data_IF_123480614110
#
_entry.id   IF_123480614110
#
_cell.length_a   1.000
_cell.length_b   1.000
_cell.length_c   1.000
_cell.angle_alpha   90.00
_cell.angle_beta   90.00
_cell.angle_gamma   90.00
#
_symmetry.space_group_name_H-M   'P 1'
#
loop_
_entity.id
_entity.type
_entity.pdbx_description
1 polymer ?
#
# COMPACT_ATOMS: atom_id res chain seq x y z
N UNK A 1 27.48 -0.36 -6.46
CA UNK A 1 26.30 0.65 -5.15
C UNK A 1 24.84 0.50 -6.31
N UNK A 2 23.98 0.07 -5.23
CA UNK A 2 21.95 -0.27 -5.88
C UNK A 2 21.74 0.82 -5.69
N UNK A 3 21.40 0.58 -7.84
CA UNK A 3 20.50 2.42 -8.22
C UNK A 3 19.09 1.92 -7.98
N UNK A 4 18.24 2.78 -7.21
CA UNK A 4 17.18 1.96 -6.81
C UNK A 4 16.08 3.45 -7.38
N UNK A 5 14.77 2.59 -8.41
CA UNK A 5 13.80 3.81 -8.87
C UNK A 5 12.62 3.45 -7.70
N UNK A 6 12.04 4.39 -7.86
CA UNK A 6 10.92 4.41 -6.69
C UNK A 6 10.09 5.01 -7.80
N UNK A 7 9.06 4.74 -8.34
CA UNK A 7 8.25 5.13 -8.88
C UNK A 7 6.85 5.72 -7.88
N UNK A 8 5.87 6.63 -8.42
CA UNK A 8 4.90 7.21 -7.49
C UNK A 8 5.37 8.05 -6.40
N UNK A 9 6.53 8.46 -5.86
CA UNK A 9 7.64 8.98 -5.49
C UNK A 9 6.68 10.24 -4.22
N UNK A 10 5.93 10.86 -5.16
CA UNK A 10 5.49 12.00 -4.27
C UNK A 10 4.44 11.45 -3.47
N UNK A 11 2.96 9.75 -3.68
CA UNK A 11 2.15 9.55 -2.54
C UNK A 11 2.62 9.26 -1.10
N UNK A 12 1.76 8.71 -0.99
CA UNK A 12 2.14 8.14 0.63
C UNK A 12 3.39 7.27 0.81
N UNK A 13 3.60 5.80 0.46
CA UNK A 13 5.08 5.61 0.56
C UNK A 13 5.78 5.60 -0.07
N UNK A 14 5.82 6.60 -0.94
CA UNK A 14 7.11 7.16 -2.07
C UNK A 14 7.60 7.99 -1.49
N UNK A 15 6.91 8.92 -0.80
CA UNK A 15 7.59 10.29 0.61
C UNK A 15 8.49 9.66 1.71
N UNK A 16 7.44 8.18 2.40
CA UNK A 16 8.29 7.29 3.43
C UNK A 16 9.42 7.32 2.93
N UNK A 17 9.45 6.83 2.39
CA UNK A 17 10.63 5.67 0.81
C UNK A 17 11.78 6.85 1.32
N UNK A 18 11.62 8.14 0.66
CA UNK A 18 12.28 9.10 0.54
C UNK A 18 12.98 9.54 1.98
N UNK A 19 11.72 9.60 3.25
CA UNK A 19 12.74 10.12 4.53
C UNK A 19 13.63 9.15 4.98
N UNK A 20 13.26 7.64 4.69
CA UNK A 20 13.97 6.81 5.05
C UNK A 20 15.14 6.65 4.51
N UNK A 21 15.23 7.23 2.94
CA UNK A 21 16.47 7.09 2.25
C UNK A 21 17.81 7.39 2.92
N UNK A 22 17.77 8.20 3.55
CA UNK A 22 18.45 8.86 4.59
C UNK A 22 19.46 8.21 5.16
N UNK A 23 19.07 7.19 5.92
CA UNK A 23 20.03 5.87 6.82
C UNK A 23 19.95 5.11 5.97
N UNK A 24 20.17 4.80 4.45
CA UNK A 24 20.71 4.37 3.64
C UNK A 24 21.52 4.52 2.92
N UNK A 25 22.79 5.50 3.03
CA UNK A 25 23.20 6.12 2.20
C UNK A 25 24.14 5.80 0.74
N UNK A 26 24.31 3.82 0.86
CA UNK A 26 24.88 3.31 -0.04
C UNK A 26 24.20 3.28 -1.22
N UNK A 27 23.01 3.61 -1.70
CA UNK A 27 22.29 3.76 -2.75
C UNK A 27 22.28 4.55 -3.02
N UNK A 28 21.96 4.29 -4.45
CA UNK A 28 21.66 5.76 -5.06
C UNK A 28 20.41 5.45 -5.20
N UNK A 29 19.23 7.00 -5.40
CA UNK A 29 17.84 7.00 -5.78
C UNK A 29 17.00 7.32 -7.00
N UNK A 30 16.70 7.05 -7.18
CA UNK A 30 15.56 7.79 -8.78
C UNK A 30 14.48 8.00 -8.37
N UNK A 31 13.79 8.55 -7.60
CA UNK A 31 12.74 9.04 -6.82
C UNK A 31 11.18 9.73 -8.42
N UNK A 32 10.91 9.31 -8.86
CA UNK A 32 9.99 9.24 -10.37
C UNK A 32 8.22 9.29 -9.80
N UNK A 33 7.50 10.37 -10.25
CA UNK A 33 6.43 10.40 -10.60
C UNK A 33 5.86 10.65 -12.22
N UNK A 34 4.65 11.35 -12.41
CA UNK A 34 4.89 11.32 -13.86
C UNK A 34 4.97 12.33 -14.27
N UNK A 35 5.53 13.17 -13.55
CA UNK A 35 6.47 14.27 -14.57
C UNK A 35 8.08 14.00 -14.97
N UNK A 36 8.36 12.89 -14.22
CA UNK A 36 9.73 12.33 -14.46
C UNK A 36 9.86 11.34 -15.12
N UNK A 37 8.90 10.23 -14.88
CA UNK A 37 9.05 8.82 -15.66
C UNK A 37 7.30 8.84 -15.60
N UNK A 38 6.43 9.25 -16.59
CA UNK A 38 5.36 8.47 -16.93
C UNK A 38 5.14 6.33 -17.12
N UNK A 39 4.89 5.93 -15.96
CA UNK A 39 5.23 4.43 -15.87
C UNK A 39 4.02 3.98 -17.22
N UNK A 40 3.04 4.70 -17.32
CA UNK A 40 2.06 4.40 -18.54
C UNK A 40 2.49 4.25 -20.26
N UNK A 41 3.95 5.08 -20.17
CA UNK A 41 4.69 5.11 -21.44
C UNK A 41 6.16 3.48 -21.35
N UNK A 42 5.25 2.66 -22.14
CA UNK A 42 6.35 1.21 -21.99
C UNK A 42 8.23 1.71 -22.80
N UNK A 43 7.84 2.50 -23.79
CA UNK A 43 9.54 2.95 -24.13
C UNK A 43 10.43 3.81 -23.38
N UNK A 44 9.49 4.71 -22.51
CA UNK A 44 10.08 5.50 -22.04
C UNK A 44 11.00 4.82 -20.34
N UNK A 45 9.78 4.08 -19.80
CA UNK A 45 10.34 3.15 -19.16
C UNK A 45 11.90 2.21 -18.74
N UNK A 46 11.80 1.17 -20.20
CA UNK A 46 12.32 0.48 -20.64
C UNK A 46 14.03 1.60 -20.93
N UNK A 47 14.14 2.27 -21.83
CA UNK A 47 14.89 3.47 -21.86
C UNK A 47 15.50 4.49 -20.59
N UNK A 48 14.67 4.38 -19.80
CA UNK A 48 14.99 5.02 -18.08
C UNK A 48 15.90 3.76 -17.46
N UNK A 49 14.83 2.63 -17.26
CA UNK A 49 15.67 1.55 -16.42
C UNK A 49 17.24 1.18 -16.88
N UNK A 50 17.11 1.12 -18.34
CA UNK A 50 18.71 0.93 -18.77
C UNK A 50 19.45 2.35 -19.19
N UNK A 51 19.21 3.12 -19.10
CA UNK A 51 19.99 4.50 -19.21
C UNK A 51 20.56 4.71 -17.48
N UNK A 52 19.76 4.32 -16.77
CA UNK A 52 20.16 4.31 -15.06
C UNK A 52 20.99 3.07 -14.39
N UNK A 53 21.02 2.11 -15.39
CA UNK A 53 21.12 1.12 -14.64
C UNK A 53 20.96 0.65 -13.74
N UNK A 54 19.20 0.83 -13.20
CA UNK A 54 18.15 0.43 -12.29
C UNK A 54 18.58 -1.38 -11.88
N UNK A 55 19.05 -1.66 -10.45
CA UNK A 55 19.73 -2.48 -9.76
C UNK A 55 18.15 -3.22 -9.43
N UNK A 56 17.22 -2.26 -8.96
CA UNK A 56 15.90 -2.19 -7.86
C UNK A 56 14.92 -1.62 -8.45
N UNK A 57 13.76 -1.91 -8.37
CA UNK A 57 12.33 -1.02 -8.72
C UNK A 57 11.02 -1.24 -8.02
N UNK A 58 11.03 -0.44 -6.76
CA UNK A 58 9.69 -0.57 -5.91
C UNK A 58 8.44 0.32 -6.54
N UNK A 59 7.66 0.03 -7.04
CA UNK A 59 6.52 0.60 -7.31
C UNK A 59 5.60 0.71 -6.72
N UNK A 60 5.55 2.36 -6.12
CA UNK A 60 4.54 2.93 -5.23
C UNK A 60 3.44 3.35 -6.06
N UNK A 61 3.78 3.08 -7.16
CA UNK A 61 2.46 4.27 -8.17
C UNK A 61 1.34 3.15 -8.12
N UNK A 62 0.13 3.53 -8.32
CA UNK A 62 -1.18 3.11 -8.58
C UNK A 62 -2.40 4.01 -8.86
N UNK A 63 -3.27 3.42 -8.95
CA UNK A 63 -4.74 4.11 -9.29
C UNK A 63 -5.38 3.74 -7.30
N UNK A 64 -5.33 4.37 -6.56
CA UNK A 64 -6.00 4.05 -5.38
C UNK A 64 -7.47 4.34 -5.36
N UNK A 65 -7.92 5.46 -6.35
CA UNK A 65 -9.06 5.95 -5.60
C UNK A 65 -10.45 5.10 -5.78
N UNK A 66 -10.48 3.89 -5.16
CA UNK A 66 -11.56 2.67 -5.06
C UNK A 66 -12.42 2.76 -5.34
N UNK A 67 -13.29 4.10 -4.94
CA UNK A 67 -14.76 4.30 -5.17
C UNK A 67 -14.75 5.22 -7.21
N UNK A 68 -14.05 5.77 -7.34
CA UNK A 68 -13.50 6.16 -8.43
C UNK A 68 -13.37 4.86 -9.98
N UNK A 69 -12.65 4.16 -9.18
CA UNK A 69 -11.80 3.51 -10.31
C UNK A 69 -13.40 2.64 -10.85
N UNK A 70 -14.38 2.04 -10.50
CA UNK A 70 -15.62 1.41 -10.62
C UNK A 70 -16.21 2.62 -11.74
N UNK A 71 -16.01 3.80 -11.85
CA UNK A 71 -16.33 4.83 -13.83
C UNK A 71 -15.20 4.64 -14.41
N UNK A 72 -13.68 4.56 -13.52
CA UNK A 72 -12.93 4.87 -14.32
C UNK A 72 -11.41 3.86 -14.77
N UNK A 73 -12.37 2.69 -15.31
CA UNK A 73 -12.19 1.02 -15.56
C UNK A 73 -10.67 1.21 -16.17
N UNK A 74 -10.98 1.89 -17.34
CA UNK A 74 -9.17 1.76 -18.31
C UNK A 74 -8.13 2.48 -17.69
N UNK A 75 -8.60 3.56 -17.26
CA UNK A 75 -7.35 4.63 -16.00
C UNK A 75 -6.72 3.59 -15.48
N UNK A 76 -7.79 3.12 -14.45
CA UNK A 76 -7.60 2.04 -13.43
C UNK A 76 -6.56 0.54 -13.86
N UNK A 77 -7.10 0.33 -14.82
CA UNK A 77 -6.31 -0.79 -15.46
C UNK A 77 -5.18 -0.14 -16.34
N UNK A 78 -4.97 0.62 -16.97
CA UNK A 78 -3.73 1.03 -17.08
C UNK A 78 -2.74 1.26 -16.24
N UNK A 79 -2.98 1.68 -15.27
CA UNK A 79 -2.00 2.17 -14.07
C UNK A 79 -1.97 0.88 -13.05
N UNK A 80 -2.55 0.30 -12.71
CA UNK A 80 -2.28 -1.12 -12.13
C UNK A 80 -2.51 -2.41 -12.26
N UNK A 81 -2.44 -2.50 -13.69
CA UNK A 81 -1.82 -3.64 -14.51
C UNK A 81 -1.15 -3.27 -15.66
N UNK A 82 -1.18 -2.64 -16.84
CA UNK A 82 -0.17 -2.71 -18.21
C UNK A 82 0.86 -1.74 -17.67
N UNK A 83 1.15 -0.30 -16.71
CA UNK A 83 2.21 -0.51 -16.08
C UNK A 83 3.21 -0.86 -15.53
N UNK A 84 2.35 -1.91 -14.59
CA UNK A 84 2.92 -2.88 -13.79
C UNK A 84 4.09 -3.76 -14.81
N UNK A 85 2.84 -4.48 -15.97
CA UNK A 85 3.87 -5.02 -17.23
C UNK A 85 5.14 -4.37 -17.55
N UNK A 86 5.21 -2.99 -17.99
CA UNK A 86 6.18 -2.69 -18.21
C UNK A 86 7.32 -2.46 -17.16
N UNK A 87 6.79 -2.00 -16.12
CA UNK A 87 8.34 -2.50 -14.99
C UNK A 87 8.55 -3.25 -14.85
N UNK A 88 7.49 -4.18 -15.13
CA UNK A 88 8.53 -6.19 -14.61
C UNK A 88 8.86 -6.70 -15.80
N UNK A 89 9.39 -5.73 -17.10
CA UNK A 89 9.63 -6.18 -18.34
C UNK A 89 10.99 -5.44 -18.04
N UNK A 90 11.00 -4.46 -17.95
CA UNK A 90 12.02 -3.72 -17.65
C UNK A 90 13.18 -3.87 -16.99
N UNK A 91 12.71 -4.39 -15.61
CA UNK A 91 13.20 -4.95 -14.67
C UNK A 91 13.92 -6.35 -15.13
N UNK A 92 13.21 -7.35 -15.29
CA UNK A 92 13.68 -8.12 -16.23
C UNK A 92 15.02 -8.12 -17.10
N UNK A 93 14.81 -7.60 -18.25
CA UNK A 93 15.52 -7.07 -19.02
C UNK A 93 17.38 -6.78 -18.50
N UNK A 94 16.74 -5.64 -17.34
CA UNK A 94 17.92 -4.82 -16.77
C UNK A 94 18.58 -6.14 -15.46
N UNK A 95 18.15 -6.98 -15.12
CA UNK A 95 18.22 -8.28 -14.41
C UNK A 95 18.17 -7.37 -12.86
N UNK A 96 17.43 -6.51 -12.78
CA UNK A 96 16.99 -6.01 -11.76
C UNK A 96 15.44 -6.75 -10.78
N UNK A 97 15.53 -6.36 -9.22
CA UNK A 97 14.81 -6.71 -8.71
C UNK A 97 13.35 -5.79 -8.99
N UNK A 98 12.26 -6.70 -8.51
CA UNK A 98 11.29 -5.84 -8.87
C UNK A 98 10.01 -5.83 -7.53
N UNK A 99 9.83 -4.88 -6.84
CA UNK A 99 9.17 -4.67 -5.92
C UNK A 99 7.69 -4.05 -6.09
N UNK A 100 6.60 -4.57 -6.34
CA UNK A 100 5.15 -4.06 -6.52
C UNK A 100 3.99 -3.91 -5.17
N UNK A 101 3.92 -3.34 -5.03
CA UNK A 101 2.66 -2.72 -3.69
C UNK A 101 1.07 -3.42 -4.44
N UNK A 102 0.90 -3.94 -4.16
CA UNK A 102 -0.39 -4.93 -4.07
C UNK A 102 -1.56 -4.19 -2.79
N UNK A 103 -2.60 -4.47 -2.60
CA UNK A 103 -3.74 -4.48 -1.46
C UNK A 103 -4.51 -5.96 -0.87
N UNK A 104 -4.93 -5.86 -0.26
CA UNK A 104 -5.94 -6.75 0.26
C UNK A 104 -7.17 -6.86 -0.20
N UNK A 105 -7.53 -6.16 -1.58
CA UNK A 105 -8.95 -6.08 -2.16
C UNK A 105 -8.79 -7.27 -3.42
N UNK A 106 -7.58 -7.69 -3.18
CA UNK A 106 -7.54 -9.13 -4.32
C UNK A 106 -8.49 -10.00 -3.52
N UNK A 107 -9.16 -10.40 -2.47
CA UNK A 107 -9.63 -11.19 -1.84
C UNK A 107 -10.89 -10.39 -1.30
N UNK A 108 -12.17 -12.11 -1.46
CA UNK A 108 -13.42 -11.59 -1.01
C UNK A 108 -14.49 -10.85 0.10
N UNK A 109 -12.97 -10.77 0.85
CA UNK A 109 -13.72 -10.62 2.75
C UNK A 109 -14.17 -11.48 2.98
N UNK A 110 -14.71 -12.62 3.33
CA UNK A 110 -15.47 -13.78 3.43
C UNK A 110 -14.56 -14.59 4.74
N UNK A 111 -13.41 -14.46 4.99
CA UNK A 111 -12.48 -15.54 5.80
C UNK A 111 -13.21 -14.51 7.01
N UNK A 112 -12.99 -15.60 7.81
CA UNK A 112 -12.90 -15.44 9.61
C UNK A 112 -11.67 -15.77 10.22
N UNK A 113 -10.18 -15.83 9.89
CA UNK A 113 -8.89 -15.91 9.84
C UNK A 113 -7.95 -15.27 8.72
N UNK A 114 -6.87 -15.06 9.78
CA UNK A 114 -6.24 -14.11 8.68
C UNK A 114 -5.87 -14.56 7.29
N UNK A 115 -6.30 -13.47 6.41
CA UNK A 115 -5.55 -14.76 4.71
C UNK A 115 -4.26 -14.46 4.82
N UNK A 116 -4.04 -16.04 4.36
CA UNK A 116 -2.41 -16.18 3.72
C UNK A 116 -2.32 -15.99 2.36
N UNK A 117 -1.17 -15.62 1.91
CA UNK A 117 -0.46 -15.66 0.47
C UNK A 117 -0.97 -16.51 -0.28
N UNK A 118 -1.37 -17.79 -0.15
CA UNK A 118 -1.80 -19.18 -0.80
C UNK A 118 -3.46 -19.05 -0.85
N UNK A 119 -3.82 -18.31 0.20
CA UNK A 119 -5.83 -18.21 -0.21
C UNK A 119 -5.87 -17.62 -1.55
N UNK A 120 -6.96 -18.65 -1.74
CA UNK A 120 -7.68 -18.16 -3.29
C UNK A 120 -8.20 -16.75 -3.45
N UNK A 121 -7.29 -15.76 -4.56
CA UNK A 121 -8.25 -14.41 -4.52
C UNK A 121 -9.63 -14.27 -5.87
N UNK A 122 -10.32 -13.45 -4.96
CA UNK A 122 -11.57 -13.29 -5.60
C UNK A 122 -12.12 -11.71 -5.17
N UNK A 123 -11.21 -10.73 -5.84
CA UNK A 123 -11.20 -9.43 -5.82
C UNK A 123 -13.29 -9.11 -6.47
N UNK A 124 -13.87 -8.31 -5.53
CA UNK A 124 -15.41 -7.72 -5.52
C UNK A 124 -15.44 -6.41 -6.06
N UNK A 125 -14.04 -5.43 -6.67
CA UNK A 125 -14.17 -4.31 -7.15
C UNK A 125 -13.07 -4.35 -8.54
N UNK A 126 -13.25 -3.48 -8.97
CA UNK A 126 -12.35 -3.01 -10.35
C UNK A 126 -10.68 -2.90 -10.00
N UNK A 127 -11.20 -1.89 -8.48
CA UNK A 127 -9.64 -1.64 -8.00
C UNK A 127 -9.09 -2.95 -7.48
N UNK A 128 -9.25 -3.67 -6.94
CA UNK A 128 -9.11 -5.40 -6.63
C UNK A 128 -8.69 -5.68 -7.97
N UNK A 129 -9.59 -6.14 -9.03
CA UNK A 129 -9.44 -6.71 -10.16
C UNK A 129 -7.75 -6.39 -10.94
N UNK A 130 -7.67 -4.73 -10.58
CA UNK A 130 -7.25 -4.25 -11.56
C UNK A 130 -5.28 -4.50 -11.10
N UNK A 131 -5.36 -4.37 -9.45
CA UNK A 131 -4.53 -4.33 -8.94
C UNK A 131 -3.84 -6.31 -8.80
N UNK A 132 -5.08 -7.07 -9.03
CA UNK A 132 -4.58 -8.50 -8.63
C UNK A 132 -4.01 -8.48 -10.33
N UNK A 133 -4.30 -8.48 -11.69
CA UNK A 133 -3.60 -8.28 -13.12
C UNK A 133 -2.53 -7.82 -12.82
N UNK A 134 -2.53 -6.78 -12.22
CA UNK A 134 -1.03 -6.48 -12.10
C UNK A 134 0.12 -7.06 -10.77
N UNK A 135 -0.29 -7.91 -10.16
CA UNK A 135 0.06 -8.89 -9.59
C UNK A 135 0.97 -10.26 -10.57
N UNK A 136 -0.28 -10.50 -11.12
CA UNK A 136 0.26 -11.67 -12.24
C UNK A 136 1.05 -11.18 -13.35
N UNK A 137 0.62 -9.95 -13.91
CA UNK A 137 1.72 -9.17 -14.52
C UNK A 137 3.32 -9.19 -14.18
N UNK A 138 3.53 -8.53 -13.41
CA UNK A 138 4.76 -9.04 -12.55
C UNK A 138 4.88 -10.14 -12.30
N UNK A 139 4.81 -11.03 -11.42
CA UNK A 139 4.98 -12.52 -11.71
C UNK A 139 5.40 -13.16 -12.68
N UNK A 140 4.59 -12.85 -14.14
CA UNK A 140 4.88 -13.28 -15.27
C UNK A 140 5.69 -13.02 -15.88
N UNK A 141 6.04 -11.26 -16.00
CA UNK A 141 7.09 -11.09 -16.72
C UNK A 141 8.72 -10.76 -16.47
N UNK A 142 8.56 -10.69 -14.99
CA UNK A 142 9.65 -10.70 -13.75
C UNK A 142 9.81 -11.84 -13.24
N UNK A 143 11.43 -12.44 -13.33
CA UNK A 143 11.31 -13.62 -12.29
C UNK A 143 12.01 -13.47 -10.71
N UNK A 144 12.17 -11.72 -10.76
CA UNK A 144 12.68 -11.58 -9.66
C UNK A 144 11.71 -10.56 -8.63
N UNK A 145 10.32 -11.06 -9.30
CA UNK A 145 9.37 -9.83 -8.84
C UNK A 145 9.03 -10.26 -7.24
N UNK A 146 8.99 -9.56 -6.32
CA UNK A 146 8.71 -9.43 -5.12
C UNK A 146 7.03 -8.42 -5.32
N UNK A 147 5.91 -9.21 -4.47
CA UNK A 147 4.53 -8.66 -4.54
C UNK A 147 4.05 -8.08 -2.57
N UNK A 148 4.14 -7.11 -2.20
CA UNK A 148 3.68 -7.10 -1.06
C UNK A 148 2.11 -6.48 -1.30
N UNK A 149 0.90 -7.34 -0.67
CA UNK A 149 -0.20 -7.00 -0.39
C UNK A 149 -0.15 -5.96 1.22
N UNK A 150 -0.65 -4.85 1.16
CA UNK A 150 -1.12 -4.51 2.04
C UNK A 150 -2.48 -3.79 2.04
N UNK A 151 -2.60 -3.25 3.51
CA UNK A 151 -4.15 -2.66 3.09
C UNK A 151 -4.48 -1.45 4.25
N UNK A 152 -5.04 -0.61 4.30
CA UNK A 152 -5.56 0.23 5.62
C UNK A 152 -4.34 1.33 5.24
N UNK A 153 -3.54 1.59 4.12
CA UNK A 153 -2.44 2.21 4.53
C UNK A 153 -2.82 4.03 4.49
N UNK A 154 -2.05 4.72 5.56
CA UNK A 154 -1.90 5.79 5.76
C UNK A 154 -0.42 6.27 6.45
N UNK A 155 -0.46 7.64 6.26
CA UNK A 155 1.11 8.33 6.48
C UNK A 155 0.90 9.99 6.84
N UNK A 156 2.04 10.83 7.41
CA UNK A 156 2.00 12.10 7.25
C UNK A 156 2.05 12.88 6.30
N UNK A 157 2.08 11.87 5.02
CA UNK A 157 2.27 12.78 3.51
C UNK A 157 0.53 12.52 2.77
N UNK A 158 0.36 12.82 1.97
CA UNK A 158 -0.68 12.86 0.99
C UNK A 158 -1.91 12.93 2.29
N UNK A 159 -3.12 12.51 1.43
CA UNK A 159 -4.58 12.37 1.99
C UNK A 159 -4.73 11.12 1.96
N UNK A 160 -5.41 10.65 3.34
CA UNK A 160 -6.05 9.37 4.07
C UNK A 160 -6.76 9.59 5.09
N UNK A 161 -7.07 8.24 5.49
CA UNK A 161 -8.25 8.17 6.68
C UNK A 161 -8.10 8.99 7.66
N UNK A 162 -6.69 8.55 8.31
CA UNK A 162 -6.08 9.84 9.89
C UNK A 162 -6.87 10.65 9.66
N UNK A 163 -5.93 11.49 8.60
CA UNK A 163 -6.48 13.02 8.60
C UNK A 163 -7.30 13.13 8.27
N UNK A 164 -8.37 12.64 6.96
CA UNK A 164 -9.77 12.84 7.06
C UNK A 164 -10.46 13.09 8.49
N UNK A 165 -10.13 11.97 9.89
CA UNK A 165 -11.16 11.81 10.74
C UNK A 165 -10.20 12.58 11.73
N UNK A 166 -9.24 13.31 11.82
CA UNK A 166 -8.95 14.17 12.48
C UNK A 166 -9.32 15.93 12.02
N UNK A 167 -9.60 15.80 10.68
CA UNK A 167 -10.07 17.01 9.91
C UNK A 167 -12.21 16.73 10.47
N UNK A 168 -12.24 15.97 10.09
CA UNK A 168 -14.05 16.01 10.62
C UNK A 168 -14.01 16.01 11.98
N UNK A 169 -13.31 15.16 12.46
CA UNK A 169 -13.39 15.45 14.18
C UNK A 169 -13.43 16.45 15.12
N UNK A 170 -12.62 17.46 14.36
CA UNK A 170 -12.48 19.49 14.53
C UNK A 170 -13.27 19.52 14.15
N UNK A 171 -14.13 19.81 12.92
CA UNK A 171 -15.47 20.54 12.45
C UNK A 171 -17.04 19.91 13.07
N UNK A 172 -16.70 18.53 13.23
CA UNK A 172 -18.29 18.13 13.43
C UNK A 172 -18.43 17.34 14.88
N UNK A 173 -20.09 17.92 15.36
CA UNK A 173 -20.13 17.18 16.44
C UNK A 173 -20.27 15.54 16.70
N UNK A 174 -20.64 15.32 15.50
CA UNK A 174 -20.64 13.46 15.30
C UNK A 174 -20.44 12.91 14.09
N UNK A 175 -19.78 11.88 14.07
CA UNK A 175 -19.53 11.21 12.61
C UNK A 175 -20.10 10.13 12.67
N UNK A 176 -20.93 9.45 11.90
CA UNK A 176 -20.65 7.84 11.86
C UNK A 176 -19.41 7.31 10.80
N UNK A 177 -19.43 6.00 12.02
CA UNK A 177 -18.47 5.34 11.03
C UNK A 177 -18.39 3.57 11.00
N UNK A 178 -18.18 2.81 10.10
CA UNK A 178 -18.35 1.69 9.64
C UNK A 178 -17.56 0.76 11.02
N UNK A 179 -18.38 -0.11 11.39
CA UNK A 179 -17.92 -1.36 12.59
C UNK A 179 -17.53 -2.11 12.40
N UNK A 180 -18.45 -3.16 11.07
CA UNK A 180 -18.67 -4.29 10.94
C UNK A 180 -17.72 -4.64 9.95
N UNK A 181 -16.27 -3.76 8.91
CA UNK A 181 -15.57 -4.14 8.14
C UNK A 181 -14.31 -4.06 9.27
N UNK A 182 -13.60 -5.21 9.05
CA UNK A 182 -12.23 -5.36 10.03
C UNK A 182 -11.07 -5.53 8.91
N UNK A 183 -9.99 -5.22 9.57
CA UNK A 183 -9.11 -5.19 9.02
C UNK A 183 -7.77 -4.84 10.32
N UNK A 184 -6.45 -4.44 9.51
CA UNK A 184 -5.42 -3.57 10.01
C UNK A 184 -5.33 -2.55 8.98
N UNK A 185 -4.87 -1.33 10.01
CA UNK A 185 -4.03 -0.17 9.39
C UNK A 185 -2.71 -0.34 8.86
N UNK A 186 -2.18 -0.17 8.15
CA UNK A 186 -0.58 0.10 7.70
C UNK A 186 0.07 1.61 7.76
N UNK A 187 0.84 1.64 8.84
CA UNK A 187 1.81 2.82 8.66
C UNK A 187 3.01 2.89 7.10
N UNK A 188 2.70 4.14 6.18
CA UNK A 188 3.40 3.48 5.49
C UNK A 188 5.16 3.77 5.72
N UNK A 189 5.34 4.11 6.96
CA UNK A 189 6.77 4.14 7.46
C UNK A 189 7.59 2.68 7.68
N UNK A 190 6.33 2.03 8.23
CA UNK A 190 6.72 0.97 9.05
C UNK A 190 6.90 0.02 7.75
N UNK A 191 6.25 -0.03 6.28
CA UNK A 191 6.18 -1.04 5.41
C UNK A 191 7.39 -0.17 4.35
N UNK A 192 7.51 0.88 4.17
CA UNK A 192 9.09 1.30 3.76
C UNK A 192 10.18 0.49 4.59
N UNK A 193 10.30 0.75 5.95
CA UNK A 193 11.45 0.27 6.35
C UNK A 193 11.25 -1.50 6.02
N UNK A 194 10.22 -2.10 6.23
CA UNK A 194 10.60 -3.45 5.77
C UNK A 194 10.59 -3.68 4.26
N UNK A 195 10.51 -2.73 3.17
CA UNK A 195 10.90 -2.74 1.58
C UNK A 195 12.41 -2.20 2.25
N UNK A 196 12.88 -1.88 2.83
CA UNK A 196 14.70 -1.68 2.76
C UNK A 196 15.52 -2.77 3.46
N UNK A 197 14.76 -3.15 4.06
CA UNK A 197 15.29 -4.64 4.93
C UNK A 197 15.53 -5.80 4.09
N UNK A 198 14.29 -5.46 2.90
CA UNK A 198 14.28 -6.39 1.44
C UNK A 198 15.08 -6.55 0.92
N UNK A 199 15.11 -5.55 0.22
CA UNK A 199 17.19 -4.71 -0.59
C UNK A 199 18.16 -4.93 0.01
N UNK A 200 18.01 -4.66 1.54
CA UNK A 200 19.51 -4.69 2.29
C UNK A 200 19.79 -6.56 1.90
N UNK A 201 18.80 -7.35 2.17
CA UNK A 201 18.89 -8.30 2.49
C UNK A 201 19.18 -9.13 1.15
N UNK A 202 18.44 -8.72 0.24
CA UNK A 202 18.12 -9.47 -1.33
C UNK A 202 16.65 -9.91 -1.28
N UNK A 203 16.01 -9.09 -2.54
CA UNK A 203 14.59 -9.24 -2.63
C UNK A 203 14.44 -10.91 -2.92
N UNK A 204 13.57 -11.43 -1.85
CA UNK A 204 13.31 -12.89 -2.25
C UNK A 204 11.90 -13.10 -3.17
N UNK A 205 11.77 -13.25 -4.40
CA UNK A 205 10.70 -13.76 -5.39
C UNK A 205 9.73 -14.23 -4.55
N UNK A 206 8.18 -13.76 -5.05
CA UNK A 206 6.86 -14.29 -4.54
C UNK A 206 6.37 -13.37 -4.18
N UNK A 207 4.89 -13.82 -3.61
CA UNK A 207 4.05 -12.85 -2.90
C UNK A 207 4.30 -12.70 -1.51
N UNK A 208 3.94 -11.92 -0.81
CA UNK A 208 4.02 -11.20 0.47
C UNK A 208 2.93 -10.66 0.93
N UNK A 209 2.43 -11.09 2.27
CA UNK A 209 1.47 -9.76 3.14
C UNK A 209 2.26 -9.01 4.11
N UNK A 210 2.61 -7.83 4.70
CA UNK A 210 2.51 -6.40 5.01
C UNK A 210 1.16 -5.49 5.57
N UNK A 211 1.14 -5.65 6.62
CA UNK A 211 0.49 -4.32 7.89
C UNK A 211 0.79 -4.87 9.07
N UNK A 212 0.46 -3.37 9.89
CA UNK A 212 0.81 -3.60 11.31
C UNK A 212 0.28 -4.74 11.95
N UNK A 213 0.49 -4.90 13.36
CA UNK A 213 0.06 -5.87 13.92
C UNK A 213 -1.01 -5.81 14.74
N UNK A 214 -1.83 -6.37 14.91
CA UNK A 214 -3.25 -6.36 15.71
C UNK A 214 -4.41 -6.25 14.22
N UNK A 215 -5.89 -5.97 14.88
CA UNK A 215 -6.83 -6.40 13.83
C UNK A 215 -7.80 -4.62 14.81
N UNK A 216 -8.42 -4.33 14.15
CA UNK A 216 -9.70 -3.29 13.99
C UNK A 216 -10.44 -2.80 13.55
N UNK A 217 -12.04 -2.49 13.74
CA UNK A 217 -12.97 -1.48 12.57
C UNK A 217 -12.36 -0.42 12.53
N UNK A 218 -12.86 0.33 11.20
CA UNK A 218 -13.09 1.47 10.65
C UNK A 218 -13.72 2.62 12.59
N UNK A 219 -14.18 2.28 12.36
CA UNK A 219 -14.97 2.36 13.81
C UNK A 219 -13.76 2.95 14.88
N UNK A 220 -13.17 1.64 15.33
CA UNK A 220 -12.34 1.51 16.98
C UNK A 220 -11.09 2.17 15.67
N UNK A 221 -10.74 2.48 14.80
CA UNK A 221 -9.64 2.80 13.89
C UNK A 221 -9.57 4.60 14.34
N UNK A 222 -11.21 4.96 13.93
CA UNK A 222 -11.36 6.36 14.07
C UNK A 222 -11.75 6.93 15.56
N UNK A 223 -11.93 5.97 16.83
CA UNK A 223 -11.75 6.12 18.12
C UNK A 223 -10.50 6.44 18.66
N UNK A 224 -9.59 5.73 18.24
CA UNK A 224 -7.84 5.46 18.45
C UNK A 224 -7.45 7.21 17.72
N UNK A 225 -7.68 7.27 16.78
CA UNK A 225 -7.36 8.84 15.97
C UNK A 225 -7.68 9.57 16.87
N UNK A 226 -9.00 10.00 17.06
CA UNK A 226 -9.36 10.97 18.13
C UNK A 226 -9.17 11.24 19.50
N UNK A 227 -8.64 9.76 20.10
CA UNK A 227 -8.41 10.06 21.30
C UNK A 227 -6.62 10.51 21.11
N UNK A 228 -5.88 10.06 20.26
CA UNK A 228 -4.64 10.46 20.19
C UNK A 228 -4.31 11.94 19.74
N UNK A 229 -4.82 12.44 18.49
CA UNK A 229 -5.29 13.59 18.56
C UNK A 229 -5.90 14.77 19.82
N UNK A 230 -6.05 14.21 21.09
CA UNK A 230 -6.83 14.82 21.36
C UNK A 230 -8.05 15.75 21.58
N UNK A 231 -8.96 14.63 20.41
CA UNK A 231 -10.52 15.04 19.89
C UNK A 231 -11.28 14.70 20.87
N UNK A 232 -11.79 15.57 21.57
CA UNK A 232 -12.96 15.09 22.42
C UNK A 232 -14.49 15.52 22.07
N UNK A 233 -14.52 15.94 21.32
CA UNK A 233 -16.17 16.97 21.18
C UNK A 233 -16.89 16.03 20.46
N UNK A 234 -16.28 15.36 19.36
CA UNK A 234 -16.93 14.78 18.42
C UNK A 234 -17.31 13.12 18.82
N UNK A 235 -18.54 13.57 18.46
CA UNK A 235 -19.22 11.26 18.89
C UNK A 235 -18.77 11.01 17.98
N UNK A 236 -18.40 10.02 17.93
CA UNK A 236 -18.11 8.78 16.56
C UNK A 236 -19.50 7.65 17.27
N UNK A 237 -19.89 7.56 16.30
CA UNK A 237 -21.15 6.56 16.14
C UNK A 237 -20.69 5.29 15.41
N UNK A 238 -21.19 4.25 15.63
CA UNK A 238 -21.12 2.95 14.98
C UNK A 238 -21.97 2.75 13.82
N UNK A 239 -21.75 2.65 12.59
CA UNK A 239 -22.62 2.13 11.87
C UNK A 239 -22.39 0.62 10.98
N UNK A 240 -23.38 0.16 10.62
CA UNK A 240 -23.19 -1.15 9.79
C UNK A 240 -22.87 -0.67 8.13
N UNK A 241 -21.84 -1.60 7.64
CA UNK A 241 -22.00 -1.38 5.91
C UNK A 241 -23.30 -1.02 5.29
N UNK A 242 -24.18 -1.46 5.64
CA UNK A 242 -25.27 -1.04 4.58
C UNK A 242 -25.99 0.15 5.04
N UNK A 243 -25.57 1.08 6.35
CA UNK A 243 -25.95 2.54 6.17
C UNK A 243 -25.29 3.33 5.63
N UNK A 244 -24.34 2.73 4.94
CA UNK A 244 -23.27 3.93 4.56
C UNK A 244 -22.80 3.37 2.80
N UNK A 245 -23.45 2.91 2.22
CA UNK A 245 -23.43 2.56 0.59
C UNK A 245 -22.38 3.33 -0.12
N UNK A 246 -21.54 2.44 -0.96
CA UNK A 246 -20.33 2.98 -1.13
C UNK A 246 -20.72 2.34 -2.61
N UNK A 247 -19.75 3.26 -3.81
CA UNK A 247 -19.76 2.59 -5.17
C UNK A 247 -19.29 1.10 -5.59
N UNK A 248 -18.00 1.17 -4.94
CA UNK A 248 -17.02 -0.24 -4.56
C UNK A 248 -17.55 -0.71 -3.64
N UNK A 249 -17.53 -2.19 -3.78
CA UNK A 249 -17.65 -3.01 -2.75
C UNK A 249 -16.58 -3.42 -1.46
N UNK A 250 -17.11 -2.98 -0.88
CA UNK A 250 -16.20 -3.39 0.22
C UNK A 250 -15.50 -4.80 1.39
N UNK A 251 -14.52 -5.32 1.26
CA UNK A 251 -14.35 -6.21 1.99
C UNK A 251 -14.74 -6.58 3.95
N UNK A 252 -15.68 -7.32 4.32
CA UNK A 252 -15.82 -7.43 5.53
C UNK A 252 -14.50 -7.64 6.57
N UNK A 253 -13.77 -8.39 5.74
CA UNK A 253 -13.09 -9.04 6.69
C UNK A 253 -11.34 -8.91 5.74
N UNK A 254 -10.65 -8.48 5.62
CA UNK A 254 -9.57 -7.82 5.33
C UNK A 254 -7.82 -8.05 6.24
N UNK A 255 -7.66 -8.90 7.11
CA UNK A 255 -6.64 -8.97 8.22
C UNK A 255 -5.75 -9.95 6.91
N UNK A 256 -4.44 -9.85 7.08
CA UNK A 256 -3.41 -10.45 5.91
C UNK A 256 -2.75 -11.29 6.91
N UNK A 257 -2.19 -12.45 6.93
CA UNK A 257 -1.33 -13.37 8.18
C UNK A 257 -0.09 -12.64 7.08
N UNK A 258 0.94 -12.42 8.28
CA UNK A 258 2.44 -11.79 8.09
C UNK A 258 3.64 -12.39 8.19
N UNK A 259 2.63 -13.81 8.92
CA UNK A 259 4.26 -14.74 9.39
C UNK A 259 5.08 -15.18 8.17
N UNK A 260 4.63 -15.01 6.84
CA UNK A 260 5.81 -15.55 5.53
C UNK A 260 6.92 -14.09 5.53
N UNK A 261 6.08 -12.61 5.33
CA UNK A 261 7.48 -11.81 5.37
C UNK A 261 8.25 -11.57 6.74
N UNK A 262 7.63 -11.93 8.08
CA UNK A 262 8.41 -11.87 9.38
C UNK A 262 9.53 -13.11 9.20
N UNK A 263 9.51 -14.33 8.85
CA UNK A 263 10.16 -15.47 8.83
C UNK A 263 11.47 -15.10 8.03
N UNK A 264 11.22 -14.21 6.42
CA UNK A 264 11.53 -14.57 5.66
C UNK A 264 12.68 -13.17 5.86
N UNK A 265 12.61 -12.00 6.11
CA UNK A 265 13.38 -10.89 6.29
C UNK A 265 13.65 -10.79 8.17
N UNK A 266 13.40 -12.01 8.86
CA UNK A 266 13.44 -11.56 10.41
C UNK A 266 13.18 -10.29 10.83
N UNK A 267 12.18 -9.74 10.56
CA UNK A 267 11.57 -8.63 11.05
C UNK A 267 10.45 -8.67 12.00
N UNK A 268 10.18 -7.43 12.90
CA UNK A 268 9.48 -7.21 13.86
C UNK A 268 8.54 -6.25 13.41
N UNK A 269 7.18 -6.26 13.33
CA UNK A 269 6.38 -5.40 12.82
C UNK A 269 5.51 -4.71 14.35
N UNK A 270 5.79 -3.76 13.85
CA UNK A 270 4.97 -2.70 14.81
C UNK A 270 3.42 -3.19 15.34
N UNK A 271 2.67 -2.83 16.62
CA UNK A 271 1.52 -3.05 16.88
C UNK A 271 0.67 -1.46 16.01
N UNK A 272 -0.61 -1.80 15.63
CA UNK A 272 -0.97 -0.66 14.56
C UNK A 272 -1.05 0.41 15.60
N UNK A 273 -1.75 0.25 16.89
CA UNK A 273 -1.71 1.24 17.89
C UNK A 273 -0.36 2.40 17.75
N UNK A 274 0.84 1.59 18.37
CA UNK A 274 2.19 2.37 18.52
C UNK A 274 2.36 3.18 16.63
N UNK A 275 2.31 2.45 15.94
CA UNK A 275 2.52 2.97 14.71
C UNK A 275 1.45 4.54 14.11
N UNK A 276 0.28 4.26 14.92
CA UNK A 276 -0.83 5.52 14.46
C UNK A 276 -0.17 6.47 15.72
N UNK A 277 -0.04 6.30 16.82
CA UNK A 277 0.32 7.55 17.89
C UNK A 277 1.64 8.09 17.25
N UNK A 278 3.27 7.19 16.72
CA UNK A 278 3.83 7.95 16.24
C UNK A 278 3.76 8.77 14.70
N UNK A 279 2.71 8.08 14.06
CA UNK A 279 2.26 8.82 12.74
C UNK A 279 1.61 10.35 13.30
N UNK A 280 0.22 10.01 14.24
CA UNK A 280 -0.03 11.40 14.88
C UNK A 280 1.10 12.38 15.50
N UNK A 281 1.87 11.70 16.50
CA UNK A 281 2.57 13.38 16.74
C UNK A 281 3.50 13.64 16.23
N UNK A 282 3.71 12.94 14.84
CA UNK A 282 4.45 13.96 13.57
C UNK A 282 3.63 14.72 12.72
N UNK A 283 2.37 14.84 13.29
CA UNK A 283 1.10 15.70 12.16
C UNK A 283 1.08 17.02 13.15
N UNK A 284 1.19 16.94 14.29
CA UNK A 284 1.53 18.26 15.32
C UNK A 284 2.42 18.77 14.94
#
# INVERSE_FOLDING_TARGET
MKNILITGANGQLGNEMRVLSVAYPEYTYFFTDVAELNICDKQAVLDFVKANDIHVIVNCAAYTAVDKAEENVELCTMLNADAVSYLAEAAEANQAEFIQISTDYVFDGTAHVPYKETEPTCPNSVYGSTKLAGERNALTRCSRAMIIRTAWLYSTFGNNFVKTMIGLGKERESLGVIFDQVGTPTYARDLASAIFVAIRQGVEPGIYHFSNEGVCSWYDFTKAIHRLAGITACRVNPLHTEEYPTPAKRPHYSVLDKTKIKNTYHIEIPHWMDSLQSCIAELE
#
